data_IF_709206360514
#
_entry.id   IF_709206360514
#
_cell.length_a   1.000
_cell.length_b   1.000
_cell.length_c   1.000
_cell.angle_alpha   90.00
_cell.angle_beta   90.00
_cell.angle_gamma   90.00
#
_symmetry.space_group_name_H-M   'P 1'
#
loop_
_entity.id
_entity.type
_entity.pdbx_description
1 polymer ?
#
# COMPACT_ATOMS: atom_id res chain seq x y z
N UNK A 1 -2.47 12.72 -2.69
CA UNK A 1 -2.39 11.49 -2.17
C UNK A 1 -1.20 11.49 -2.51
N UNK A 2 0.27 10.84 -1.89
CA UNK A 2 1.32 10.56 -2.11
C UNK A 2 1.80 9.35 -1.53
N UNK A 3 1.81 8.30 -2.20
CA UNK A 3 2.60 7.10 -2.38
C UNK A 3 4.08 6.72 -1.57
N UNK A 4 3.71 7.26 0.08
CA UNK A 4 5.44 7.91 0.59
C UNK A 4 4.99 7.63 2.22
N UNK A 5 5.53 7.56 2.92
CA UNK A 5 7.08 6.99 2.61
C UNK A 5 7.13 5.49 2.39
N UNK A 6 8.31 5.04 2.12
CA UNK A 6 8.49 3.50 2.18
C UNK A 6 8.97 3.16 3.57
N UNK A 7 8.42 2.52 4.34
CA UNK A 7 8.76 1.59 5.63
C UNK A 7 9.62 0.24 5.48
N UNK A 8 10.57 -0.40 4.16
CA UNK A 8 10.23 -1.73 4.21
C UNK A 8 11.65 -1.10 4.74
N UNK A 9 12.20 -2.41 6.24
CA UNK A 9 13.43 -2.20 6.26
C UNK A 9 14.14 -3.02 5.25
N UNK A 10 15.28 -2.79 4.78
CA UNK A 10 15.74 -2.75 3.67
C UNK A 10 16.92 -4.15 4.06
N UNK A 11 16.83 -5.03 4.94
CA UNK A 11 17.99 -6.06 5.32
C UNK A 11 18.57 -7.26 4.18
N UNK A 12 18.36 -7.32 3.56
CA UNK A 12 18.45 -7.75 2.39
C UNK A 12 18.90 -7.24 1.29
N UNK A 13 20.75 -7.31 1.56
CA UNK A 13 21.74 -6.41 0.82
C UNK A 13 20.85 -6.65 -0.95
N UNK A 14 20.53 -7.70 -1.25
CA UNK A 14 20.75 -8.17 -2.48
C UNK A 14 19.17 -7.98 -2.96
N UNK A 15 18.27 -7.06 -2.49
CA UNK A 15 17.12 -6.84 -2.53
C UNK A 15 16.90 -5.86 -3.78
N UNK A 16 16.58 -5.96 -4.91
CA UNK A 16 16.11 -5.35 -6.49
C UNK A 16 15.34 -4.33 -6.33
N UNK A 17 14.61 -4.12 -5.62
CA UNK A 17 13.17 -3.00 -5.77
C UNK A 17 13.12 -2.46 -4.98
N UNK A 18 13.75 -2.63 -3.49
CA UNK A 18 13.92 -1.41 -2.43
C UNK A 18 15.26 -0.50 -2.09
N UNK A 19 16.16 -1.49 -2.19
CA UNK A 19 17.28 -0.56 -1.86
C UNK A 19 17.40 0.50 -1.44
N UNK A 20 17.64 1.75 -2.01
CA UNK A 20 17.88 3.51 -1.83
C UNK A 20 16.56 3.65 -1.44
N UNK A 21 15.59 3.22 -1.92
CA UNK A 21 14.18 3.91 -1.32
C UNK A 21 14.12 3.86 0.02
N UNK A 22 14.50 2.64 0.85
CA UNK A 22 14.07 2.88 2.16
C UNK A 22 15.27 3.53 2.69
N UNK A 23 14.94 3.96 4.15
CA UNK A 23 15.88 4.96 5.00
C UNK A 23 16.83 4.20 5.63
N UNK A 24 17.00 2.65 5.46
CA UNK A 24 17.93 1.83 5.92
C UNK A 24 17.89 0.61 6.30
N UNK A 25 18.66 -0.16 7.01
CA UNK A 25 18.90 -1.72 7.57
C UNK A 25 18.43 -1.46 8.92
N UNK A 26 17.92 -0.59 9.68
CA UNK A 26 17.43 -0.70 11.03
C UNK A 26 16.17 -0.41 11.42
N UNK A 27 15.18 -1.33 12.15
CA UNK A 27 13.97 -0.65 12.11
C UNK A 27 13.41 0.76 13.06
N UNK A 28 14.52 1.07 14.18
CA UNK A 28 14.43 2.02 14.71
C UNK A 28 14.55 3.21 13.58
N UNK A 29 15.72 3.14 12.72
CA UNK A 29 15.82 4.32 12.07
C UNK A 29 14.69 4.37 11.21
N UNK A 30 14.33 3.56 10.31
CA UNK A 30 13.25 3.63 9.35
C UNK A 30 12.21 3.57 10.08
N UNK A 31 11.93 3.48 11.21
CA UNK A 31 10.49 4.16 12.03
C UNK A 31 10.74 5.57 12.32
N UNK A 32 11.65 6.11 12.92
CA UNK A 32 12.14 7.38 12.96
C UNK A 32 11.81 8.12 11.89
N UNK A 33 12.72 8.33 11.14
CA UNK A 33 12.74 8.83 9.52
C UNK A 33 11.37 8.54 9.00
N UNK A 34 10.93 7.31 8.16
CA UNK A 34 9.20 7.60 8.18
C UNK A 34 8.55 8.09 8.73
N UNK A 35 8.08 8.28 10.07
CA UNK A 35 7.22 8.41 10.76
C UNK A 35 7.22 10.05 10.59
N UNK A 36 8.13 11.16 10.83
CA UNK A 36 8.37 12.10 10.52
C UNK A 36 8.12 12.58 8.88
N UNK A 37 8.71 11.63 8.08
CA UNK A 37 8.41 11.84 6.29
C UNK A 37 6.91 12.00 6.36
N UNK A 38 6.07 10.72 6.91
CA UNK A 38 4.54 10.88 6.70
C UNK A 38 4.28 12.38 7.84
N UNK A 39 4.36 12.62 8.74
CA UNK A 39 3.54 13.86 9.37
C UNK A 39 3.99 15.27 8.26
N UNK A 40 5.14 14.93 7.84
CA UNK A 40 5.66 16.45 6.78
C UNK A 40 4.67 16.57 5.53
N UNK A 41 4.20 15.33 5.02
CA UNK A 41 3.20 14.80 3.76
C UNK A 41 2.15 15.34 4.46
N UNK A 42 1.77 15.19 5.88
CA UNK A 42 0.16 15.43 6.32
C UNK A 42 -0.01 17.12 6.42
N UNK A 43 1.38 17.42 6.52
CA UNK A 43 1.13 18.67 7.09
C UNK A 43 0.72 19.52 6.16
N UNK A 44 1.24 19.28 4.58
CA UNK A 44 1.27 19.80 3.39
C UNK A 44 -0.66 19.64 3.08
N UNK A 45 -0.89 19.19 4.11
CA UNK A 45 -2.68 18.70 3.43
C UNK A 45 -2.72 17.54 2.66
N UNK A 46 -1.27 16.70 2.49
CA UNK A 46 -1.25 15.31 1.15
C UNK A 46 -1.39 14.29 2.00
N UNK A 47 -2.25 13.17 1.70
CA UNK A 47 -2.19 11.86 2.47
C UNK A 47 -1.29 10.94 1.91
N UNK A 48 -0.60 10.96 3.00
CA UNK A 48 0.53 9.25 3.12
C UNK A 48 0.16 8.16 2.82
N UNK A 49 0.56 7.33 1.98
CA UNK A 49 0.41 5.80 2.33
C UNK A 49 1.89 5.14 2.71
N UNK A 50 2.08 4.72 3.44
CA UNK A 50 2.87 4.21 4.36
C UNK A 50 2.92 2.91 3.53
N UNK A 51 4.48 2.06 3.02
CA UNK A 51 4.57 1.14 2.37
C UNK A 51 5.72 -0.13 2.41
N UNK A 52 5.74 -0.78 2.37
CA UNK A 52 4.75 -1.68 1.68
C UNK A 52 3.95 -2.98 2.58
N UNK A 53 3.51 -2.94 3.05
CA UNK A 53 2.97 -3.62 4.30
C UNK A 53 3.19 -4.83 3.65
N UNK A 54 3.39 -6.40 4.59
CA UNK A 54 4.11 -6.47 5.76
C UNK A 54 5.79 -5.63 5.90
N UNK A 55 6.10 -5.40 4.97
CA UNK A 55 7.76 -5.30 4.91
C UNK A 55 7.83 -6.11 3.43
N UNK A 56 8.47 -4.96 2.78
CA UNK A 56 9.33 -5.51 0.97
C UNK A 56 10.45 -5.48 1.18
N UNK A 57 11.38 -5.13 2.21
CA UNK A 57 12.99 -5.42 2.60
C UNK A 57 13.61 -6.52 2.62
N UNK A 58 13.20 -7.45 2.59
CA UNK A 58 13.78 -9.09 2.48
C UNK A 58 13.46 -9.65 1.10
N UNK A 59 12.73 -9.47 0.28
CA UNK A 59 12.54 -10.03 -0.84
C UNK A 59 13.74 -9.98 -1.70
N UNK A 60 14.13 -11.48 -2.07
CA UNK A 60 15.06 -11.04 -3.88
C UNK A 60 14.70 -11.45 -4.77
N UNK A 61 13.33 -11.31 -5.29
CA UNK A 61 12.77 -11.08 -5.70
C UNK A 61 11.88 -9.83 -6.52
N UNK A 62 12.14 -9.14 -7.77
CA UNK A 62 11.04 -7.93 -7.63
C UNK A 62 9.87 -8.16 -7.96
N UNK A 63 8.57 -7.55 -7.38
CA UNK A 63 7.39 -8.26 -7.50
C UNK A 63 7.10 -7.33 -8.92
N UNK A 64 7.21 -6.38 -9.82
CA UNK A 64 7.37 -6.09 -10.64
C UNK A 64 7.31 -7.46 -12.31
N UNK A 65 8.02 -8.34 -11.75
CA UNK A 65 8.95 -9.24 -12.40
C UNK A 65 8.08 -10.89 -11.79
N UNK A 66 7.80 -10.77 -10.70
CA UNK A 66 7.48 -12.19 -10.56
C UNK A 66 6.94 -12.46 -8.88
N UNK A 67 6.11 -12.98 -8.64
CA UNK A 67 6.14 -13.46 -6.98
C UNK A 67 6.92 -13.92 -6.07
N UNK A 68 7.55 -12.70 -5.52
CA UNK A 68 8.72 -13.41 -4.18
C UNK A 68 7.84 -13.52 -3.22
N UNK A 69 8.70 -14.81 -2.34
CA UNK A 69 8.42 -15.30 -1.71
C UNK A 69 9.65 -15.39 -0.38
N UNK A 70 8.87 -14.87 0.95
CA UNK A 70 9.80 -14.57 2.33
C UNK A 70 9.39 -15.85 3.19
N UNK A 71 10.52 -16.27 3.62
CA UNK A 71 9.99 -17.38 4.70
C UNK A 71 10.17 -17.36 5.97
N UNK A 72 9.60 -16.28 6.43
CA UNK A 72 9.79 -15.53 7.73
C UNK A 72 8.61 -15.71 8.28
N UNK A 73 8.64 -16.01 10.09
CA UNK A 73 7.18 -15.89 10.34
C UNK A 73 6.75 -14.98 11.46
N UNK A 74 5.46 -15.37 11.88
CA UNK A 74 4.95 -14.01 12.62
C UNK A 74 5.78 -13.38 13.57
N UNK A 75 6.74 -14.45 14.56
CA UNK A 75 8.02 -13.91 15.46
C UNK A 75 8.71 -12.79 14.42
N UNK A 76 9.44 -13.34 13.48
CA UNK A 76 10.00 -12.53 13.31
C UNK A 76 9.78 -10.94 12.28
N UNK A 77 8.54 -11.19 12.00
CA UNK A 77 7.71 -9.55 11.27
C UNK A 77 7.71 -8.89 12.24
N UNK A 78 6.80 -9.03 13.61
CA UNK A 78 6.21 -8.68 14.50
C UNK A 78 7.65 -7.56 15.98
N UNK A 79 8.70 -8.98 15.27
CA UNK A 79 10.20 -8.16 16.18
C UNK A 79 11.12 -7.52 14.92
N UNK A 80 10.86 -6.89 13.20
CA UNK A 80 11.73 -6.42 12.59
C UNK A 80 11.00 -5.62 11.73
N UNK A 81 10.33 -6.28 10.67
CA UNK A 81 9.87 -5.96 9.59
C UNK A 81 8.42 -4.58 10.16
N UNK A 82 7.67 -5.33 11.31
CA UNK A 82 6.61 -4.67 11.32
C UNK A 82 6.94 -3.64 12.18
N UNK A 83 7.77 -3.18 12.83
CA UNK A 83 8.06 -2.11 13.88
C UNK A 83 7.69 -0.80 13.35
N UNK A 84 8.18 -0.44 11.76
CA UNK A 84 8.43 0.97 10.92
C UNK A 84 6.75 1.34 10.98
N UNK A 85 5.59 0.20 10.35
CA UNK A 85 4.42 -0.49 10.50
C UNK A 85 3.75 0.37 11.75
N UNK A 86 3.82 -0.59 12.79
CA UNK A 86 3.28 0.04 14.13
C UNK A 86 3.13 1.37 14.52
N UNK A 87 5.08 1.47 14.28
CA UNK A 87 4.90 3.12 15.13
C UNK A 87 4.94 3.85 13.93
N UNK A 88 4.05 3.71 12.50
CA UNK A 88 3.44 4.79 12.01
C UNK A 88 1.97 4.69 12.28
N UNK A 89 1.72 3.77 12.74
CA UNK A 89 0.06 3.54 13.36
C UNK A 89 -0.24 4.25 14.40
N UNK A 90 0.94 4.13 14.96
CA UNK A 90 0.79 4.96 16.47
C UNK A 90 0.91 5.89 16.61
N UNK A 91 0.74 6.72 15.27
CA UNK A 91 1.27 8.62 15.08
C UNK A 91 0.37 8.97 13.76
N UNK A 92 -1.22 8.22 13.74
CA UNK A 92 -1.83 8.47 12.67
C UNK A 92 -1.70 8.62 11.82
N UNK A 93 -1.36 7.30 11.07
CA UNK A 93 -0.93 6.94 9.90
C UNK A 93 -2.15 6.82 8.91
N UNK A 94 -2.58 7.72 8.07
CA UNK A 94 -3.63 7.32 7.32
C UNK A 94 -4.25 6.25 6.19
N UNK A 95 -3.54 6.19 5.53
CA UNK A 95 -3.29 4.57 4.66
C UNK A 95 -2.09 4.09 4.57
N UNK A 96 -2.03 2.44 4.38
CA UNK A 96 -1.17 1.40 4.10
C UNK A 96 -1.31 0.88 2.71
N UNK A 97 -0.66 0.88 2.29
CA UNK A 97 -0.17 -0.07 0.93
C UNK A 97 0.12 -1.28 1.42
N UNK A 98 -0.70 -2.65 0.79
CA UNK A 98 0.00 -3.81 0.73
C UNK A 98 0.31 -5.10 -0.14
N UNK A 99 1.80 -4.76 0.15
CA UNK A 99 2.44 -5.69 -0.46
C UNK A 99 2.26 -6.89 -1.20
N UNK A 100 2.62 -7.09 -2.70
CA UNK A 100 2.32 -8.54 -3.46
C UNK A 100 3.70 -9.83 -3.07
N UNK A 101 3.47 -10.34 -1.56
CA UNK A 101 4.38 -10.91 -1.18
C UNK A 101 3.90 -12.01 -0.67
N UNK A 102 4.51 -13.41 -0.53
CA UNK A 102 4.17 -14.53 -0.52
C UNK A 102 4.93 -15.05 0.73
N UNK A 103 4.25 -14.90 1.87
CA UNK A 103 4.88 -15.40 3.17
C UNK A 103 4.47 -17.05 3.68
N UNK A 104 5.10 -17.62 3.39
CA UNK A 104 5.11 -18.93 3.18
C UNK A 104 4.93 -19.44 4.44
N UNK A 105 5.39 -19.22 6.12
CA UNK A 105 5.12 -19.53 7.34
C UNK A 105 3.60 -18.93 7.62
N UNK A 106 3.23 -17.92 7.26
CA UNK A 106 2.01 -17.05 7.69
C UNK A 106 0.65 -17.67 7.14
N UNK A 107 0.62 -17.63 5.37
CA UNK A 107 -0.17 -18.05 4.28
C UNK A 107 0.29 -18.28 3.47
N UNK A 108 0.34 -19.60 3.38
CA UNK A 108 1.09 -20.29 2.13
C UNK A 108 0.64 -20.15 0.82
N UNK A 109 -0.63 -19.63 0.26
CA UNK A 109 -1.65 -20.01 -0.40
C UNK A 109 -1.53 -18.77 -1.07
N UNK A 110 -1.51 -17.60 -0.58
CA UNK A 110 -2.33 -16.37 -0.65
C UNK A 110 -0.98 -15.02 -0.49
N UNK A 111 -0.42 -13.98 -1.50
CA UNK A 111 -0.04 -12.81 -1.19
C UNK A 111 -0.20 -12.19 -0.32
N UNK A 112 0.23 -11.50 0.18
CA UNK A 112 0.34 -10.53 1.57
C UNK A 112 -1.51 -9.87 0.97
N UNK A 113 -1.16 -9.05 -0.41
CA UNK A 113 -2.25 -8.30 -0.66
C UNK A 113 -4.12 -9.35 -0.98
N UNK A 114 -3.34 -10.39 -0.98
CA UNK A 114 -5.31 -11.03 -0.98
C UNK A 114 -4.94 -12.06 0.41
N UNK A 115 -4.22 -12.08 1.33
CA UNK A 115 -4.36 -12.66 2.62
C UNK A 115 -5.15 -11.75 3.36
N UNK A 116 -6.41 -12.81 4.09
CA UNK A 116 -6.98 -12.32 5.73
C UNK A 116 -5.99 -12.29 6.66
N UNK A 117 -5.34 -13.29 6.64
CA UNK A 117 -4.39 -13.14 7.65
C UNK A 117 -3.51 -11.85 8.17
N UNK A 118 -3.29 -11.84 6.71
CA UNK A 118 -1.86 -10.13 6.80
C UNK A 118 -3.34 -9.10 7.04
N UNK A 119 -3.91 -9.00 6.11
CA UNK A 119 -4.38 -7.85 6.16
C UNK A 119 -5.84 -7.56 6.91
N UNK A 120 -6.44 -8.60 7.60
CA UNK A 120 -7.50 -8.51 8.41
C UNK A 120 -7.47 -8.77 10.03
N UNK A 121 -6.65 -9.86 9.85
CA UNK A 121 -5.90 -10.18 11.26
C UNK A 121 -5.07 -9.59 11.80
N UNK A 122 -3.98 -9.31 10.92
CA UNK A 122 -2.71 -8.79 11.83
C UNK A 122 -2.54 -7.39 11.61
N UNK A 123 -3.20 -6.67 10.23
CA UNK A 123 -2.69 -4.87 10.10
C UNK A 123 -3.85 -4.76 11.02
N UNK A 124 -5.46 -5.18 10.44
CA UNK A 124 -7.03 -4.11 11.29
C UNK A 124 -6.52 -4.54 12.80
N UNK A 125 -6.88 -6.18 12.90
CA UNK A 125 -6.89 -6.41 14.49
C UNK A 125 -5.58 -6.51 15.23
N UNK A 126 -4.40 -7.25 14.93
CA UNK A 126 -3.29 -6.61 15.87
C UNK A 126 -2.81 -5.48 15.60
N UNK A 127 -2.81 -4.82 14.84
CA UNK A 127 -1.90 -3.34 15.11
C UNK A 127 -3.09 -2.68 14.68
N UNK A 128 -4.34 -2.55 15.37
CA UNK A 128 -5.35 -1.93 15.35
C UNK A 128 -5.61 -0.71 14.56
N UNK A 129 -5.41 -0.88 13.01
CA UNK A 129 -5.51 -0.02 11.99
C UNK A 129 -6.69 0.16 11.46
N UNK A 130 -7.44 1.19 11.54
CA UNK A 130 -8.70 1.63 11.29
C UNK A 130 -8.52 2.38 9.88
N UNK A 131 -7.35 3.07 9.36
CA UNK A 131 -7.27 3.99 8.19
C UNK A 131 -7.72 2.70 6.96
N UNK A 132 -7.16 3.45 6.22
CA UNK A 132 -8.06 3.30 4.45
C UNK A 132 -6.45 1.96 4.10
N UNK A 133 -6.74 0.80 3.45
CA UNK A 133 -5.95 -0.38 3.13
C UNK A 133 -5.92 -0.31 1.61
N UNK A 134 -4.88 -0.09 1.02
CA UNK A 134 -4.89 0.12 -0.56
C UNK A 134 -4.17 -1.12 -1.22
N UNK A 135 -4.03 -1.87 -2.31
CA UNK A 135 -3.24 -2.63 -3.06
C UNK A 135 -2.08 -2.02 -3.36
N UNK A 136 -0.50 -2.82 -3.40
CA UNK A 136 0.23 -1.93 -4.33
C UNK A 136 -0.29 -2.66 -5.87
N UNK A 137 0.49 -2.03 -7.29
CA UNK A 137 -0.46 -2.20 -8.71
C UNK A 137 -0.66 -3.36 -8.90
N UNK A 138 -2.11 -3.46 -8.91
CA UNK A 138 -2.53 -5.07 -9.47
C UNK A 138 -1.84 -5.71 -10.87
N UNK A 139 -2.05 -5.32 -11.75
CA UNK A 139 -1.19 -5.69 -12.72
C UNK A 139 0.77 -5.69 -12.98
N UNK A 140 0.76 -5.74 -11.81
CA UNK A 140 2.29 -5.92 -11.73
C UNK A 140 2.19 -7.74 -11.90
N UNK A 141 3.26 -8.42 -12.10
CA UNK A 141 4.29 -9.57 -12.64
C UNK A 141 3.62 -10.47 -11.26
N UNK A 142 4.01 -10.21 -10.35
CA UNK A 142 3.64 -11.05 -9.25
C UNK A 142 2.04 -11.47 -8.90
N UNK A 143 1.45 -10.69 -9.53
CA UNK A 143 -0.09 -11.27 -9.68
C UNK A 143 -0.83 -11.47 -11.25
N UNK A 144 -0.43 -11.01 -12.11
CA UNK A 144 -1.01 -11.08 -13.56
C UNK A 144 -0.29 -12.54 -14.12
N UNK A 145 1.14 -13.23 -13.35
CA UNK A 145 1.80 -14.48 -14.23
C UNK A 145 1.10 -15.36 -13.30
N UNK A 146 0.26 -15.34 -11.80
CA UNK A 146 -0.16 -15.97 -11.59
C UNK A 146 -1.60 -16.35 -10.82
N UNK A 147 -2.31 -15.43 -11.06
CA UNK A 147 -3.56 -15.47 -10.52
C UNK A 147 -4.38 -14.18 -11.79
N UNK A 148 -5.76 -14.92 -11.87
CA UNK A 148 -6.65 -13.69 -12.47
C UNK A 148 -6.62 -12.38 -12.03
N UNK A 149 -6.42 -11.28 -12.23
CA UNK A 149 -6.55 -9.60 -12.29
C UNK A 149 -8.14 -10.05 -11.40
N UNK A 150 -9.09 -10.01 -11.86
CA UNK A 150 -10.41 -9.89 -11.26
C UNK A 150 -10.98 -10.95 -10.31
N UNK A 151 -10.28 -11.73 -10.30
CA UNK A 151 -10.14 -13.02 -8.48
C UNK A 151 -9.46 -12.18 -7.59
N UNK A 152 -8.20 -11.56 -7.84
CA UNK A 152 -7.38 -11.76 -7.03
C UNK A 152 -8.21 -10.45 -6.65
N UNK A 153 -8.74 -9.16 -7.36
CA UNK A 153 -9.34 -8.16 -6.33
C UNK A 153 -10.10 -8.53 -5.77
N UNK A 154 -11.31 -9.45 -6.06
CA UNK A 154 -12.18 -10.22 -5.47
C UNK A 154 -12.08 -10.30 -4.23
N UNK A 155 -10.90 -11.28 -4.46
CA UNK A 155 -9.94 -11.73 -2.40
C UNK A 155 -9.45 -10.94 -1.84
N UNK A 156 -8.75 -10.08 -2.44
CA UNK A 156 -7.77 -8.82 -1.71
C UNK A 156 -9.14 -7.62 -0.81
N UNK A 157 -10.25 -7.23 -2.15
CA UNK A 157 -11.56 -6.88 -1.02
C UNK A 157 -12.19 -7.43 0.26
N UNK A 158 -12.41 -9.51 0.08
CA UNK A 158 -12.66 -10.13 0.99
C UNK A 158 -11.79 -9.85 1.93
N UNK A 159 -10.26 -9.98 1.94
CA UNK A 159 -9.25 -10.11 2.69
C UNK A 159 -9.28 -8.82 3.87
N UNK A 160 -10.02 -7.49 3.31
CA UNK A 160 -9.94 -6.11 3.89
C UNK A 160 -9.48 -5.36 3.33
N UNK A 161 -8.57 -5.32 2.23
CA UNK A 161 -8.69 -3.95 1.27
C UNK A 161 -9.95 -2.87 1.05
N UNK A 162 -9.61 -1.63 1.02
CA UNK A 162 -10.60 -1.04 0.57
C UNK A 162 -10.34 -0.13 -0.55
N UNK A 163 -9.16 -0.06 -1.24
CA UNK A 163 -8.90 0.36 -2.93
C UNK A 163 -8.00 -0.67 -3.58
N UNK A 164 -8.38 -0.93 -4.55
CA UNK A 164 -7.55 -1.83 -5.43
C UNK A 164 -7.20 -0.99 -6.19
N UNK A 165 -5.94 -1.12 -6.44
CA UNK A 165 -4.90 0.06 -7.48
C UNK A 165 -4.87 -0.47 -8.88
N UNK A 166 -5.18 -0.37 -9.86
CA UNK A 166 -4.93 -0.54 -11.01
C UNK A 166 -4.41 0.27 -11.80
N UNK A 167 -3.16 0.72 -12.43
CA UNK A 167 -2.54 1.67 -12.87
C UNK A 167 -2.48 1.67 -13.88
N UNK A 168 -2.48 0.26 -14.70
CA UNK A 168 -2.65 -0.31 -16.78
C UNK A 168 -3.75 -0.86 -16.95
N UNK A 169 -4.27 0.02 -17.90
CA UNK A 169 -5.33 -0.52 -18.94
C UNK A 169 -6.82 0.04 -18.45
N UNK A 170 -7.29 0.56 -19.46
CA UNK A 170 -8.94 0.56 -18.85
C UNK A 170 -9.62 -0.67 -19.01
N UNK A 171 -9.65 -1.45 -19.84
CA UNK A 171 -10.50 -2.21 -20.02
C UNK A 171 -10.24 -3.44 -18.49
N UNK A 172 -8.87 -3.69 -17.74
CA UNK A 172 -8.30 -4.03 -16.77
C UNK A 172 -9.86 -2.90 -15.29
N UNK A 173 -9.95 -1.88 -15.51
CA UNK A 173 -10.36 -1.47 -14.65
C UNK A 173 -11.45 -1.95 -14.76
N UNK A 174 -12.42 -1.79 -15.92
CA UNK A 174 -13.66 -2.52 -15.95
C UNK A 174 -14.23 -3.47 -15.52
N UNK A 175 -12.93 -4.58 -15.81
CA UNK A 175 -13.18 -5.92 -15.43
C UNK A 175 -13.42 -6.31 -14.06
N UNK A 176 -12.61 -5.29 -13.64
CA UNK A 176 -12.25 -5.39 -11.90
C UNK A 176 -13.66 -4.95 -11.48
N UNK A 177 -14.05 -3.49 -11.68
CA UNK A 177 -15.50 -3.41 -11.21
C UNK A 177 -16.24 -4.08 -11.66
N UNK A 178 -16.13 -4.94 -12.60
CA UNK A 178 -17.99 -6.02 -13.31
C UNK A 178 -17.37 -7.46 -11.93
N UNK A 179 -16.36 -7.47 -11.55
CA UNK A 179 -15.98 -8.82 -10.84
C UNK A 179 -16.41 -8.76 -9.27
N UNK A 180 -15.90 -6.96 -8.41
CA UNK A 180 -16.38 -6.94 -7.76
C UNK A 180 -18.13 -6.93 -7.20
N UNK A 181 -18.68 -5.94 -8.46
CA UNK A 181 -20.18 -6.11 -8.49
C UNK A 181 -20.67 -7.49 -8.79
N UNK A 182 -20.43 -8.08 -9.11
CA UNK A 182 -20.76 -9.44 -9.23
C UNK A 182 -20.30 -10.24 -8.06
N UNK A 183 -19.52 -10.34 -7.53
CA UNK A 183 -19.04 -10.90 -6.37
C UNK A 183 -20.19 -9.98 -5.19
N UNK A 184 -20.70 -9.13 -5.54
CA UNK A 184 -21.53 -8.73 -4.22
C UNK A 184 -22.47 -9.45 -5.07
N UNK A 185 -23.47 -9.35 -6.31
CA UNK A 185 -24.10 -9.57 -6.31
C UNK A 185 -24.59 -11.35 -5.72
N UNK A 186 -23.63 -12.26 -6.06
CA UNK A 186 -23.78 -13.14 -5.56
C UNK A 186 -23.38 -13.72 -4.12
N UNK A 187 -23.34 -12.69 -3.11
CA UNK A 187 -22.74 -12.60 -1.59
C UNK A 187 -21.76 -13.12 -1.47
N UNK A 188 -20.48 -13.45 -2.51
CA UNK A 188 -18.96 -13.88 -2.04
C UNK A 188 -18.46 -12.82 -1.32
N UNK A 189 -18.57 -11.03 -1.46
CA UNK A 189 -19.07 -9.81 -1.09
C UNK A 189 -19.99 -9.60 -0.06
N UNK A 190 -20.12 -9.12 1.10
CA UNK A 190 -21.19 -8.86 1.98
C UNK A 190 -21.50 -7.36 1.37
N UNK A 191 -22.46 -6.68 1.13
CA UNK A 191 -22.60 -5.40 1.12
C UNK A 191 -21.99 -4.53 1.94
N UNK A 192 -22.16 -4.94 3.73
CA UNK A 192 -21.88 -4.40 4.77
C UNK A 192 -20.22 -4.41 4.38
N UNK A 193 -19.58 -5.35 3.81
CA UNK A 193 -18.45 -5.37 3.63
C UNK A 193 -17.74 -4.27 2.90
N UNK A 194 -18.94 -3.75 1.70
CA UNK A 194 -18.34 -2.89 1.01
C UNK A 194 -18.56 -1.45 1.71
N UNK A 195 -19.42 -1.33 2.65
CA UNK A 195 -20.01 0.01 3.05
C UNK A 195 -19.10 0.42 4.39
N UNK A 196 -17.96 -0.67 4.70
CA UNK A 196 -16.59 -0.46 5.96
C UNK A 196 -15.85 0.13 5.04
N UNK A 197 -15.45 -0.35 3.72
CA UNK A 197 -14.23 0.41 2.83
C UNK A 197 -14.78 1.90 2.74
N UNK A 198 -15.73 2.20 2.02
CA UNK A 198 -16.94 3.19 1.32
C UNK A 198 -16.69 4.09 2.63
N UNK A 199 -16.95 3.72 3.68
CA UNK A 199 -16.55 4.76 4.99
C UNK A 199 -15.62 5.54 5.66
N UNK A 200 -14.78 4.27 5.76
CA UNK A 200 -13.24 4.83 5.44
C UNK A 200 -12.71 6.32 4.86
N UNK A 201 -13.14 5.44 3.12
CA UNK A 201 -12.76 6.48 2.30
C UNK A 201 -13.19 7.71 2.62
N UNK A 202 -14.60 7.62 3.00
CA UNK A 202 -15.22 9.43 2.81
C UNK A 202 -14.79 9.94 4.35
N UNK A 203 -14.74 9.12 4.97
CA UNK A 203 -13.83 9.91 6.52
C UNK A 203 -12.65 10.04 6.00
N UNK A 204 -11.84 9.44 5.39
CA UNK A 204 -10.40 10.08 4.56
C UNK A 204 -10.51 11.54 4.17
N UNK A 205 -11.43 11.38 3.60
CA UNK A 205 -11.66 12.64 2.19
C UNK A 205 -12.23 13.51 2.98
N UNK A 206 -12.92 13.73 4.15
CA UNK A 206 -13.41 14.67 4.74
C UNK A 206 -12.04 15.04 5.68
N UNK A 207 -11.55 14.44 6.37
CA UNK A 207 -10.60 14.79 7.05
C UNK A 207 -9.24 15.97 6.11
N UNK A 208 -9.39 15.50 4.98
CA UNK A 208 -8.33 16.13 3.77
C UNK A 208 -8.88 17.18 3.01
N UNK A 209 -10.33 17.56 3.25
CA UNK A 209 -11.42 18.88 2.73
C UNK A 209 -11.47 18.20 1.05
N UNK A 210 -11.76 17.24 0.84
CA UNK A 210 -11.51 16.87 -0.86
C UNK A 210 -12.74 16.95 -1.26
N UNK A 211 -12.68 17.56 -2.19
CA UNK A 211 -13.78 17.77 -3.19
C UNK A 211 -14.32 17.30 -4.27
N UNK A 212 -15.33 16.68 -4.89
CA UNK A 212 -15.25 16.07 -6.18
C UNK A 212 -15.39 17.12 -6.82
N UNK A 213 -15.04 18.54 -6.97
CA UNK A 213 -14.94 19.51 -8.26
C UNK A 213 -14.43 19.12 -9.44
N UNK A 214 -14.97 19.20 -10.64
CA UNK A 214 -13.75 19.44 -11.82
C UNK A 214 -13.03 20.37 -11.73
N UNK A 215 -11.69 20.08 -11.88
CA UNK A 215 -10.81 21.22 -12.27
C UNK A 215 -10.45 20.83 -13.52
N UNK A 216 -11.13 22.43 -14.53
CA UNK A 216 -10.43 22.39 -15.71
C UNK A 216 -9.27 22.37 -15.90
N UNK A 217 -8.25 21.68 -16.01
CA UNK A 217 -7.02 21.39 -16.63
C UNK A 217 -6.28 22.06 -15.72
N UNK A 218 -5.10 21.44 -15.61
CA UNK A 218 -3.46 21.89 -14.54
C UNK A 218 -2.56 22.61 -15.84
N UNK A 219 -1.92 23.32 -15.31
CA UNK A 219 -1.20 23.96 -15.83
C UNK A 219 0.27 23.33 -15.42
N UNK A 220 0.23 22.01 -16.34
CA UNK A 220 1.22 20.91 -16.35
C UNK A 220 3.07 22.14 -16.82
N UNK A 221 3.07 22.67 -17.02
CA UNK A 221 3.95 23.63 -17.61
C UNK A 221 4.54 24.51 -16.76
N UNK A 222 3.70 25.00 -15.73
CA UNK A 222 3.82 25.79 -14.67
C UNK A 222 4.06 24.94 -13.61
N UNK A 223 3.55 24.29 -13.37
CA UNK A 223 3.85 23.01 -12.21
C UNK A 223 5.38 22.79 -12.38
N UNK A 224 6.15 22.29 -13.69
CA UNK A 224 6.94 21.74 -13.79
C UNK A 224 8.15 22.49 -13.78
N UNK A 225 7.84 23.89 -14.20
CA UNK A 225 8.95 25.24 -13.81
C UNK A 225 9.18 25.73 -12.46
N UNK A 226 7.84 25.30 -11.57
CA UNK A 226 7.74 25.62 -10.39
C UNK A 226 8.99 24.89 -9.66
N UNK A 227 8.96 23.42 -10.11
CA UNK A 227 9.65 21.55 -9.39
C UNK A 227 11.25 22.49 -9.77
N UNK A 228 11.22 22.69 -11.20
CA UNK A 228 12.91 23.20 -11.67
C UNK A 228 13.13 23.85 -11.01
N UNK A 229 12.68 25.22 -10.40
CA UNK A 229 13.20 26.38 -9.51
C UNK A 229 13.68 26.02 -8.32
N UNK A 230 12.73 24.97 -7.63
CA UNK A 230 12.95 24.46 -6.31
C UNK A 230 14.12 23.68 -6.33
N UNK A 231 14.22 22.73 -7.30
CA UNK A 231 15.30 22.04 -7.62
C UNK A 231 16.41 22.74 -7.56
N UNK A 232 16.49 23.68 -7.97
CA UNK A 232 18.12 24.65 -8.48
C UNK A 232 18.20 25.46 -7.11
N UNK A 233 16.90 25.42 -6.24
CA UNK A 233 17.34 26.18 -4.87
C UNK A 233 18.37 24.77 -3.80
N UNK A 234 17.77 23.33 -4.34
CA UNK A 234 18.20 22.46 -3.30
C UNK A 234 19.26 21.73 -4.01
N UNK A 235 19.92 21.68 -4.83
CA UNK A 235 20.55 21.20 -5.37
C UNK A 235 21.85 21.34 -4.02
N UNK A 236 22.15 20.44 -3.77
CA UNK A 236 23.48 20.12 -2.78
C UNK A 236 24.25 19.97 -3.71
N UNK A 237 25.52 20.86 -3.96
CA UNK A 237 26.60 20.73 -4.66
C UNK A 237 27.43 19.26 -4.35
#
# INVERSE_FOLDING_TARGET
MNFAPVLDVNSNPKNPVIGSRSFGSNPDIVSSLGVETMKGIQEENVIPVVKHFPGHGDTSVDSHVGLPTVNSDLDRLQNFELIPFAKAIENDADMVMIAHILLSKIDSENPSSMSKTIITDILRNNLKFDGVVITDEMTMGAIIKNYSLNEAAVKSVSAGTDIILVGHGYNNEIGVINALKSAVSKGEISQERIDESVYRILKLKEKYNLKDEIINSVDVNKINNKIKTLLDIYKVS
#
